data_IF_981037159381
#
_entry.id   IF_981037159381
#
_cell.length_a   1.000
_cell.length_b   1.000
_cell.length_c   1.000
_cell.angle_alpha   90.00
_cell.angle_beta   90.00
_cell.angle_gamma   90.00
#
_symmetry.space_group_name_H-M   'P 1'
#
loop_
_entity.id
_entity.type
_entity.pdbx_description
1 polymer ?
#
# COMPACT_ATOMS: atom_id res chain seq x y z
N UNK A 1 -1.37 -12.67 1.48
CA UNK A 1 -1.88 -11.89 2.29
C UNK A 1 -1.07 -10.74 2.73
N UNK A 2 -1.70 -9.24 3.24
CA UNK A 2 -0.75 -8.04 3.96
C UNK A 2 -1.25 -8.37 5.30
N UNK A 3 -0.11 -7.60 5.74
CA UNK A 3 -0.50 -8.10 7.99
C UNK A 3 -0.77 -6.66 7.98
N UNK A 4 -0.70 -5.81 7.16
CA UNK A 4 -1.29 -4.15 8.14
C UNK A 4 -1.45 -4.29 9.60
N UNK A 5 -2.31 -3.66 10.10
CA UNK A 5 -2.40 -3.30 11.24
C UNK A 5 -2.63 -4.42 12.39
N UNK A 6 -3.27 -4.91 12.25
CA UNK A 6 -3.99 -6.78 12.68
C UNK A 6 -3.80 -7.81 12.10
N UNK A 7 -2.14 -8.76 11.96
CA UNK A 7 -1.26 -9.68 11.00
C UNK A 7 -2.41 -10.68 11.37
N UNK A 8 -2.61 -11.01 12.97
CA UNK A 8 -3.56 -12.05 13.29
C UNK A 8 -4.68 -12.34 12.32
N UNK A 9 -5.55 -11.61 12.90
CA UNK A 9 -6.71 -11.06 12.13
C UNK A 9 -6.64 -11.66 10.34
N UNK A 10 -5.69 -10.26 10.22
CA UNK A 10 -5.53 -11.29 7.83
C UNK A 10 -5.02 -12.21 7.97
N UNK A 11 -4.25 -12.59 8.77
CA UNK A 11 -3.89 -13.91 8.37
C UNK A 11 -4.81 -15.10 8.44
N UNK A 12 -6.25 -14.92 9.11
CA UNK A 12 -7.01 -15.70 9.49
C UNK A 12 -8.13 -15.61 8.72
N UNK A 13 -8.44 -14.69 7.68
CA UNK A 13 -9.31 -14.12 6.87
C UNK A 13 -8.35 -14.90 5.36
N UNK A 14 -7.48 -14.81 5.63
CA UNK A 14 -6.59 -15.34 4.37
C UNK A 14 -6.51 -16.95 4.16
N UNK A 15 -6.33 -17.96 5.12
CA UNK A 15 -6.39 -19.15 5.27
C UNK A 15 -8.40 -19.50 5.29
N UNK A 16 -9.05 -18.52 5.52
CA UNK A 16 -10.52 -18.86 5.60
C UNK A 16 -10.92 -18.72 4.36
N UNK A 17 -10.85 -17.61 3.52
CA UNK A 17 -10.82 -17.27 2.11
C UNK A 17 -10.15 -18.01 1.07
N UNK A 18 -8.71 -19.17 1.20
CA UNK A 18 -7.99 -20.13 0.89
C UNK A 18 -8.97 -21.60 0.13
N UNK A 19 -10.04 -21.56 1.05
CA UNK A 19 -10.95 -22.48 0.65
C UNK A 19 -10.63 -23.41 1.03
N UNK A 20 -9.45 -23.98 2.14
CA UNK A 20 -8.90 -25.38 2.62
C UNK A 20 -9.45 -25.84 3.98
N UNK A 21 -10.60 -24.66 4.30
CA UNK A 21 -11.64 -25.50 5.59
C UNK A 21 -13.27 -25.76 4.60
N UNK A 22 -13.46 -27.31 5.56
CA UNK A 22 -14.92 -27.29 5.13
C UNK A 22 -16.19 -26.15 6.06
N UNK A 23 -16.57 -25.68 5.90
CA UNK A 23 -17.20 -25.00 7.09
C UNK A 23 -18.19 -24.06 6.12
N UNK A 24 -19.76 -23.96 6.56
CA UNK A 24 -20.97 -23.18 6.68
C UNK A 24 -20.75 -21.93 7.25
N UNK A 25 -20.23 -21.67 8.09
CA UNK A 25 -20.07 -21.14 9.53
C UNK A 25 -19.58 -19.42 8.69
N UNK A 26 -20.66 -18.52 8.80
CA UNK A 26 -20.40 -16.95 8.92
C UNK A 26 -18.80 -16.81 9.55
N UNK A 27 -17.83 -16.16 9.02
CA UNK A 27 -16.89 -15.52 10.47
C UNK A 27 -15.99 -16.78 11.06
N UNK A 28 -16.05 -17.80 9.88
CA UNK A 28 -15.05 -18.85 10.92
C UNK A 28 -13.42 -18.48 10.79
N UNK A 29 -13.07 -17.50 10.55
CA UNK A 29 -11.78 -16.49 10.26
C UNK A 29 -11.94 -16.87 12.28
N UNK A 30 -12.70 -16.22 12.55
CA UNK A 30 -12.69 -15.36 14.45
C UNK A 30 -11.95 -17.05 14.99
N UNK A 31 -12.45 -18.00 14.88
CA UNK A 31 -12.26 -19.15 15.64
C UNK A 31 -10.63 -19.63 15.23
N UNK A 32 -10.27 -19.01 14.02
CA UNK A 32 -8.77 -19.54 13.51
C UNK A 32 -7.85 -18.46 14.14
N UNK A 33 -8.28 -16.70 14.22
CA UNK A 33 -7.49 -15.62 14.97
C UNK A 33 -7.59 -16.52 16.41
N UNK A 34 -8.66 -16.98 17.21
CA UNK A 34 -8.78 -17.67 18.31
C UNK A 34 -7.62 -18.69 18.13
N UNK A 35 -7.40 -19.38 17.72
CA UNK A 35 -6.30 -20.46 17.72
C UNK A 35 -5.00 -20.18 17.06
N UNK A 36 -4.32 -19.42 16.33
CA UNK A 36 -2.91 -18.52 15.71
C UNK A 36 -3.02 -17.91 17.13
N UNK A 37 -3.45 -16.92 18.25
CA UNK A 37 -3.48 -15.99 19.60
C UNK A 37 -2.98 -17.60 20.41
N UNK A 38 -3.42 -18.39 20.34
CA UNK A 38 -2.73 -19.66 21.44
C UNK A 38 -1.51 -20.05 21.70
N UNK A 39 -0.74 -19.59 20.91
CA UNK A 39 0.92 -20.52 20.83
C UNK A 39 1.00 -20.31 19.49
N UNK A 40 2.75 -20.21 19.50
CA UNK A 40 3.43 -20.54 18.56
C UNK A 40 3.68 -21.55 17.21
N UNK A 41 2.16 -22.46 17.98
CA UNK A 41 1.96 -23.44 16.74
C UNK A 41 0.79 -23.49 16.56
N UNK A 42 0.04 -22.31 16.99
CA UNK A 42 -1.55 -22.17 16.17
C UNK A 42 -1.69 -22.45 14.86
N UNK A 43 -0.65 -21.93 13.77
CA UNK A 43 -0.65 -21.76 12.63
C UNK A 43 -0.62 -23.44 12.10
N UNK A 44 0.30 -24.60 12.39
CA UNK A 44 0.30 -25.95 12.35
C UNK A 44 -0.61 -26.52 13.06
N UNK A 45 -1.46 -26.15 14.35
CA UNK A 45 -3.15 -26.71 14.51
C UNK A 45 -3.99 -26.09 13.57
N UNK A 46 -3.81 -24.92 13.05
CA UNK A 46 -4.91 -24.67 12.00
C UNK A 46 -5.16 -25.16 11.43
N UNK A 47 -3.96 -25.36 10.28
CA UNK A 47 -3.39 -26.30 9.41
C UNK A 47 -4.00 -27.58 9.33
N UNK A 48 -3.97 -28.20 10.44
CA UNK A 48 -4.09 -29.72 10.58
C UNK A 48 -5.12 -29.72 10.50
N UNK A 49 -6.32 -28.95 10.80
CA UNK A 49 -7.51 -28.95 11.01
C UNK A 49 -8.43 -28.39 9.64
N UNK A 50 -7.54 -28.40 8.78
CA UNK A 50 -8.11 -28.15 7.22
C UNK A 50 -8.07 -29.38 6.49
N UNK A 51 -8.82 -29.52 5.10
CA UNK A 51 -8.83 -30.35 4.54
C UNK A 51 -7.60 -31.05 3.60
N UNK A 52 -6.64 -29.92 3.92
CA UNK A 52 -5.20 -30.21 3.29
C UNK A 52 -4.67 -31.86 3.73
N UNK A 53 -4.54 -32.43 1.97
CA UNK A 53 -4.34 -33.67 2.06
C UNK A 53 -2.57 -33.90 2.82
N UNK A 54 -2.07 -34.75 2.94
CA UNK A 54 -0.64 -34.97 3.23
C UNK A 54 0.57 -34.67 2.61
N UNK A 55 0.06 -35.44 1.29
CA UNK A 55 0.95 -34.79 -0.02
C UNK A 55 0.77 -33.37 -0.45
N UNK A 56 -0.04 -32.56 -0.19
CA UNK A 56 -0.08 -31.50 -0.71
C UNK A 56 0.44 -30.21 0.30
N UNK A 57 1.19 -29.26 -0.20
CA UNK A 57 1.71 -28.13 0.24
C UNK A 57 1.18 -26.94 0.12
N UNK A 58 1.11 -26.28 1.31
CA UNK A 58 0.43 -24.88 1.67
C UNK A 58 2.06 -23.94 1.52
N UNK A 59 1.23 -22.83 0.58
CA UNK A 59 1.85 -21.82 0.73
C UNK A 59 1.55 -20.71 1.27
N UNK A 60 1.87 -19.76 2.03
CA UNK A 60 1.63 -18.77 2.23
C UNK A 60 2.78 -17.71 1.82
N UNK A 61 2.12 -16.68 1.23
CA UNK A 61 2.69 -15.61 0.99
C UNK A 61 2.46 -14.27 1.69
N UNK A 62 3.38 -13.67 2.63
CA UNK A 62 2.99 -12.48 2.98
C UNK A 62 3.92 -11.24 2.11
N UNK A 63 3.17 -10.23 1.61
CA UNK A 63 3.07 -9.24 0.93
C UNK A 63 3.60 -7.96 1.45
N UNK A 64 4.11 -7.37 1.54
CA UNK A 64 4.69 -5.78 2.52
C UNK A 64 5.12 -6.20 4.15
N UNK A 65 5.86 -7.32 4.00
CA UNK A 65 6.32 -7.96 5.66
C UNK A 65 6.52 -6.50 5.85
N UNK A 66 7.31 -5.69 5.17
CA UNK A 66 7.39 -4.41 6.35
C UNK A 66 6.52 -3.61 6.93
N UNK A 67 5.50 -3.81 6.55
CA UNK A 67 4.20 -3.19 7.44
C UNK A 67 4.25 -3.87 9.05
N UNK A 68 4.69 -4.74 9.00
CA UNK A 68 4.93 -5.05 10.38
C UNK A 68 5.80 -4.52 11.25
N UNK A 69 6.76 -4.01 11.05
CA UNK A 69 7.99 -2.92 11.72
C UNK A 69 7.24 -1.85 11.88
N UNK A 70 6.44 -1.08 10.89
CA UNK A 70 5.49 0.58 10.87
C UNK A 70 4.53 0.29 11.98
N UNK A 71 3.50 -0.44 11.68
CA UNK A 71 2.37 -0.98 13.11
C UNK A 71 2.70 -1.14 14.71
N UNK A 72 4.40 -1.18 14.90
CA UNK A 72 4.66 -1.88 15.74
C UNK A 72 4.79 -0.93 17.06
N UNK A 73 5.56 0.87 16.38
CA UNK A 73 5.44 2.09 16.98
C UNK A 73 4.39 2.28 18.11
N UNK A 74 3.14 2.32 17.33
CA UNK A 74 1.42 2.80 18.15
C UNK A 74 1.39 2.17 19.12
N UNK A 75 1.46 1.12 19.40
CA UNK A 75 1.30 0.41 20.76
C UNK A 75 1.83 -1.03 21.45
N UNK A 76 1.95 -0.67 22.54
CA UNK A 76 2.40 -2.04 23.12
C UNK A 76 1.84 -3.27 22.45
N UNK A 77 0.44 -3.31 22.44
CA UNK A 77 -0.58 -4.34 22.60
C UNK A 77 0.17 -4.95 20.83
N UNK A 78 0.49 -3.59 20.12
CA UNK A 78 0.65 -4.76 18.60
C UNK A 78 2.22 -4.88 18.32
N UNK A 79 2.93 -4.43 19.44
CA UNK A 79 4.73 -5.18 19.12
C UNK A 79 4.14 -6.72 19.89
N UNK A 80 3.62 -6.87 20.61
CA UNK A 80 3.17 -8.31 20.67
C UNK A 80 2.40 -8.83 19.59
N UNK A 81 1.61 -8.91 19.33
CA UNK A 81 0.77 -9.49 17.93
C UNK A 81 1.61 -9.38 16.88
N UNK A 82 2.57 -8.19 16.54
CA UNK A 82 3.65 -8.51 15.29
C UNK A 82 4.89 -9.61 15.84
N UNK A 83 5.29 -9.45 17.19
CA UNK A 83 5.99 -10.96 17.79
C UNK A 83 5.21 -12.18 17.58
N UNK A 84 4.23 -12.62 17.78
CA UNK A 84 3.47 -13.70 17.32
C UNK A 84 2.95 -13.57 16.42
N UNK A 85 3.03 -13.26 15.29
CA UNK A 85 2.64 -13.47 13.88
C UNK A 85 4.58 -13.50 13.36
N UNK A 86 5.00 -13.48 13.76
CA UNK A 86 6.54 -14.02 13.54
C UNK A 86 6.49 -14.67 13.70
N UNK A 87 6.49 -15.53 14.75
CA UNK A 87 7.13 -16.36 16.06
C UNK A 87 6.04 -17.96 14.83
N UNK A 88 4.98 -17.32 14.66
CA UNK A 88 3.89 -18.67 14.11
C UNK A 88 4.65 -18.99 12.65
N UNK A 89 4.82 -18.15 12.08
CA UNK A 89 5.67 -18.22 10.59
C UNK A 89 6.84 -18.59 10.60
N UNK A 90 7.73 -18.38 11.56
CA UNK A 90 8.78 -19.14 12.04
C UNK A 90 8.86 -20.77 11.90
N UNK A 91 7.66 -20.90 13.46
CA UNK A 91 7.30 -22.41 13.18
C UNK A 91 7.12 -22.96 12.45
N UNK A 92 6.21 -22.56 11.27
CA UNK A 92 5.09 -23.15 10.59
C UNK A 92 6.45 -23.73 9.71
N UNK A 93 7.20 -22.85 8.91
CA UNK A 93 8.57 -22.94 8.03
C UNK A 93 9.72 -24.06 8.67
N UNK A 94 9.51 -24.27 9.91
CA UNK A 94 10.63 -25.29 10.52
C UNK A 94 10.11 -26.52 10.17
N UNK A 95 8.53 -26.64 10.37
CA UNK A 95 7.77 -27.88 10.09
C UNK A 95 8.24 -29.43 8.83
N UNK A 96 8.76 -30.37 9.40
CA UNK A 96 8.63 -32.08 8.39
C UNK A 96 7.78 -32.56 8.37
N UNK A 97 6.44 -32.19 8.63
CA UNK A 97 5.66 -33.08 9.14
C UNK A 97 4.23 -33.12 8.04
N UNK A 98 4.08 -31.01 7.88
CA UNK A 98 3.60 -31.39 7.03
C UNK A 98 4.16 -29.59 6.35
N UNK A 99 4.29 -30.01 5.05
CA UNK A 99 5.51 -28.76 3.82
C UNK A 99 4.52 -27.68 4.07
N UNK A 100 4.41 -26.62 5.13
CA UNK A 100 3.93 -25.36 5.44
C UNK A 100 5.31 -24.25 4.70
N UNK A 101 5.50 -23.91 3.27
CA UNK A 101 6.48 -22.74 2.92
C UNK A 101 6.08 -21.47 3.29
N UNK A 102 6.85 -20.47 3.42
CA UNK A 102 6.81 -19.17 3.95
C UNK A 102 7.15 -18.19 2.46
N UNK A 103 6.39 -17.32 2.07
CA UNK A 103 7.48 -16.26 1.30
C UNK A 103 6.82 -15.08 1.97
N UNK A 104 7.99 -14.15 2.40
CA UNK A 104 8.00 -12.85 2.37
C UNK A 104 8.55 -11.49 1.37
N UNK A 105 7.35 -10.88 1.23
CA UNK A 105 8.51 -9.91 0.28
C UNK A 105 8.42 -8.62 1.23
N UNK A 106 9.93 -8.03 0.74
CA UNK A 106 9.74 -6.80 1.61
C UNK A 106 11.06 -5.82 0.96
N UNK A 107 10.94 -4.41 1.12
CA UNK A 107 11.44 -3.34 0.62
C UNK A 107 12.97 -3.63 1.80
N UNK A 108 14.14 -4.06 0.92
CA UNK A 108 15.71 -4.08 1.38
C UNK A 108 15.76 -2.87 3.21
N UNK A 109 15.31 -1.93 2.15
CA UNK A 109 15.49 -0.62 3.79
C UNK A 109 15.18 -0.86 5.06
N UNK A 110 14.55 -2.20 5.14
CA UNK A 110 13.72 -3.08 6.34
C UNK A 110 14.57 -4.47 6.33
N UNK A 111 15.65 -4.51 6.00
CA UNK A 111 16.40 -5.96 6.36
C UNK A 111 16.84 -5.54 7.82
N UNK A 112 17.32 -4.30 8.33
CA UNK A 112 18.00 -4.26 9.28
C UNK A 112 16.81 -4.27 10.83
N UNK A 113 15.41 -4.06 10.18
CA UNK A 113 14.72 -4.35 11.61
C UNK A 113 14.58 -5.56 11.74
N UNK A 114 14.36 -6.96 10.83
CA UNK A 114 14.38 -7.89 10.94
C UNK A 114 15.23 -8.49 12.70
N UNK A 115 16.16 -7.36 12.19
CA UNK A 115 17.15 -8.14 13.73
C UNK A 115 16.38 -7.66 15.22
N UNK A 116 15.33 -7.05 14.88
CA UNK A 116 14.44 -6.75 16.11
C UNK A 116 13.63 -8.03 17.01
N UNK A 117 14.08 -9.02 15.76
CA UNK A 117 12.97 -10.72 16.30
C UNK A 117 13.83 -11.40 15.97
N UNK A 118 13.83 -12.71 17.28
CA UNK A 118 14.66 -13.24 17.65
C UNK A 118 14.15 -14.62 16.37
N UNK A 119 15.40 -15.12 15.35
CA UNK A 119 15.12 -16.01 14.32
C UNK A 119 14.52 -15.78 13.27
N UNK A 120 14.66 -14.70 13.24
CA UNK A 120 14.11 -13.90 11.84
C UNK A 120 14.75 -13.35 11.17
N UNK A 121 16.18 -12.81 11.71
CA UNK A 121 17.22 -12.56 10.73
C UNK A 121 18.22 -13.56 10.43
N UNK A 122 18.13 -14.54 11.05
CA UNK A 122 18.51 -15.48 10.55
C UNK A 122 18.07 -16.44 9.54
N UNK A 123 16.49 -16.72 9.77
CA UNK A 123 15.38 -17.27 8.87
C UNK A 123 15.73 -16.79 7.29
N UNK A 124 15.91 -15.06 7.32
CA UNK A 124 15.76 -14.60 6.52
C UNK A 124 17.34 -14.61 5.82
N UNK A 125 18.30 -14.80 6.42
CA UNK A 125 20.16 -15.01 5.36
C UNK A 125 20.12 -16.22 4.87
N UNK A 126 19.37 -17.17 5.55
CA UNK A 126 19.23 -18.39 4.96
C UNK A 126 18.17 -18.52 3.79
N UNK A 127 17.12 -18.00 3.66
CA UNK A 127 16.25 -17.86 2.44
C UNK A 127 16.61 -16.35 2.34
N UNK A 128 17.05 -15.69 1.67
CA UNK A 128 17.02 -14.37 0.85
C UNK A 128 17.39 -14.47 -0.28
N UNK A 129 16.64 -13.75 -1.71
CA UNK A 129 16.31 -13.29 -2.82
C UNK A 129 16.69 -12.02 -2.94
N UNK A 130 17.59 -11.33 -2.97
CA UNK A 130 17.52 -10.08 -3.16
C UNK A 130 17.32 -9.90 -4.82
N UNK A 131 15.76 -9.30 -4.97
CA UNK A 131 15.89 -8.36 -6.62
C UNK A 131 16.37 -7.71 -6.90
N UNK A 132 17.14 -7.61 -8.01
CA UNK A 132 17.53 -6.51 -8.88
C UNK A 132 17.01 -5.44 -9.39
N UNK A 133 17.10 -4.53 -9.43
CA UNK A 133 16.49 -3.01 -10.20
C UNK A 133 16.28 -3.26 -11.63
N UNK A 134 15.16 -3.02 -12.17
CA UNK A 134 15.59 -3.55 -13.69
C UNK A 134 16.27 -2.80 -14.63
N UNK A 135 16.87 -3.31 -15.35
CA UNK A 135 18.01 -2.95 -16.73
C UNK A 135 16.98 -2.33 -17.20
N UNK A 136 18.49 -2.01 -18.61
CA UNK A 136 18.10 -1.29 -19.44
C UNK A 136 16.48 -1.91 -20.14
N UNK A 137 17.31 -2.95 -20.71
CA UNK A 137 16.22 -4.10 -21.49
C UNK A 137 14.90 -4.77 -20.74
N UNK A 138 15.14 -4.88 -19.33
CA UNK A 138 13.72 -4.98 -19.00
C UNK A 138 12.93 -3.92 -18.95
N UNK A 139 13.34 -2.60 -18.42
CA UNK A 139 12.41 -1.54 -18.53
C UNK A 139 11.74 -1.32 -19.56
N UNK A 140 12.48 -1.62 -20.97
CA UNK A 140 12.05 -1.74 -22.54
C UNK A 140 10.55 -2.18 -21.97
N UNK A 141 11.11 -3.70 -21.89
CA UNK A 141 10.02 -4.75 -21.78
C UNK A 141 9.12 -4.25 -21.11
N UNK A 142 9.26 -3.96 -20.56
CA UNK A 142 8.16 -3.66 -19.44
C UNK A 142 6.95 -1.83 -19.49
N UNK A 143 7.80 -1.47 -20.33
CA UNK A 143 7.04 -0.27 -21.46
C UNK A 143 6.53 -0.73 -22.66
N UNK A 144 7.13 -1.75 -23.54
CA UNK A 144 6.30 -2.63 -24.62
C UNK A 144 5.70 -3.38 -24.77
N UNK A 145 5.83 -4.29 -23.12
CA UNK A 145 5.03 -5.63 -23.09
C UNK A 145 3.29 -4.87 -23.19
N UNK A 146 3.17 -3.84 -22.20
CA UNK A 146 1.39 -4.34 -21.70
C UNK A 146 1.18 -3.28 -23.34
N UNK A 147 1.83 -2.50 -23.68
CA UNK A 147 1.22 -1.59 -25.26
C UNK A 147 0.72 -2.93 -26.19
N UNK A 148 1.28 -3.59 -26.60
CA UNK A 148 1.36 -5.03 -27.13
C UNK A 148 0.65 -5.87 -26.39
N UNK A 149 0.39 -6.70 -25.56
CA UNK A 149 -0.70 -6.93 -24.92
C UNK A 149 -2.34 -6.61 -25.49
N UNK A 150 -2.36 -5.04 -25.16
CA UNK A 150 -3.59 -4.10 -25.31
C UNK A 150 -3.82 -3.96 -27.08
N UNK A 151 -2.79 -4.93 -27.39
CA UNK A 151 -3.11 -4.77 -29.44
C UNK A 151 -2.03 -3.41 -30.04
N UNK A 152 -1.90 -2.67 -29.49
CA UNK A 152 -1.00 -1.53 -30.36
C UNK A 152 0.48 -1.44 -30.15
N UNK A 153 0.95 -0.93 -30.98
CA UNK A 153 2.38 -0.27 -31.26
C UNK A 153 2.79 0.81 -30.45
N UNK A 154 4.09 1.01 -29.94
CA UNK A 154 4.57 2.32 -29.41
C UNK A 154 5.84 2.88 -30.06
N UNK A 155 5.65 3.96 -30.55
CA UNK A 155 7.71 4.72 -31.54
C UNK A 155 8.30 4.32 -30.76
N UNK A 156 9.67 4.07 -31.14
CA UNK A 156 10.75 4.09 -30.93
C UNK A 156 11.42 5.20 -29.75
N UNK A 157 10.47 6.19 -30.62
CA UNK A 157 11.62 7.83 -29.84
C UNK A 157 10.66 8.32 -28.37
N UNK A 158 9.27 7.35 -28.26
CA UNK A 158 8.51 7.39 -27.16
C UNK A 158 9.03 6.36 -26.21
N UNK A 159 9.50 5.61 -26.20
CA UNK A 159 10.42 4.27 -25.80
C UNK A 159 11.76 4.60 -25.10
N UNK A 160 12.34 5.39 -25.92
CA UNK A 160 13.85 6.03 -25.82
C UNK A 160 13.49 7.16 -24.76
N UNK A 161 12.60 7.98 -24.76
CA UNK A 161 12.35 9.47 -23.69
C UNK A 161 12.05 8.31 -22.27
N UNK A 162 10.85 8.14 -22.39
CA UNK A 162 10.49 6.74 -21.13
C UNK A 162 11.56 6.54 -20.50
N UNK A 163 13.03 5.76 -21.50
CA UNK A 163 13.79 4.86 -20.77
C UNK A 163 15.12 6.24 -20.14
N UNK A 164 14.88 7.42 -20.77
CA UNK A 164 15.98 8.63 -20.15
C UNK A 164 15.03 9.09 -18.83
N UNK A 165 13.47 9.19 -18.87
CA UNK A 165 13.30 10.22 -17.66
C UNK A 165 13.01 8.91 -16.89
N UNK A 166 12.78 7.88 -16.53
CA UNK A 166 13.30 6.65 -15.69
C UNK A 166 14.44 7.34 -15.15
N UNK A 167 14.77 7.69 -14.08
CA UNK A 167 15.78 8.15 -13.33
C UNK A 167 16.47 6.45 -12.55
N UNK A 168 17.73 6.60 -11.53
CA UNK A 168 17.84 5.56 -10.93
C UNK A 168 17.18 5.30 -10.12
N UNK A 169 15.92 6.31 -9.42
CA UNK A 169 15.07 6.01 -8.19
C UNK A 169 14.30 4.99 -8.42
N UNK A 170 14.27 4.08 -7.36
CA UNK A 170 13.50 2.81 -7.33
C UNK A 170 11.99 2.77 -7.53
N UNK A 171 11.60 3.93 -7.12
CA UNK A 171 10.27 4.94 -6.77
C UNK A 171 9.71 5.22 -8.06
N UNK A 172 10.29 4.95 -9.34
CA UNK A 172 9.90 5.48 -10.53
C UNK A 172 8.72 4.53 -11.18
N UNK A 173 9.02 3.27 -11.13
CA UNK A 173 8.15 2.87 -11.62
C UNK A 173 6.89 2.69 -11.71
N UNK A 174 6.16 2.76 -10.41
CA UNK A 174 4.87 3.58 -10.26
C UNK A 174 4.28 4.60 -11.16
N UNK A 175 5.46 5.70 -11.09
CA UNK A 175 5.41 6.95 -11.93
C UNK A 175 5.11 6.69 -13.59
N UNK A 176 6.22 5.75 -13.62
CA UNK A 176 6.33 5.31 -15.45
C UNK A 176 4.68 4.40 -15.80
N UNK A 177 4.03 3.51 -14.58
CA UNK A 177 3.01 2.72 -15.01
C UNK A 177 1.72 3.92 -15.02
N UNK A 178 2.08 5.00 -14.69
CA UNK A 178 0.62 6.22 -14.15
C UNK A 178 0.91 6.57 -15.33
N UNK A 179 2.14 7.32 -15.70
CA UNK A 179 2.50 8.06 -16.60
C UNK A 179 2.10 7.25 -18.63
N UNK A 180 2.17 6.00 -18.67
CA UNK A 180 2.05 4.99 -19.59
C UNK A 180 0.47 5.07 -19.86
N UNK A 181 0.03 4.64 -18.67
CA UNK A 181 -1.68 4.71 -18.20
C UNK A 181 -2.33 6.11 -18.88
N UNK A 182 -1.84 6.98 -18.64
CA UNK A 182 -2.29 8.12 -18.89
C UNK A 182 -2.13 9.01 -20.54
N UNK A 183 -0.92 8.22 -20.65
CA UNK A 183 -0.49 8.19 -22.24
C UNK A 183 -1.39 7.43 -23.23
N UNK A 184 -1.82 6.27 -23.25
CA UNK A 184 -2.42 5.25 -23.44
C UNK A 184 -4.05 5.85 -23.43
N UNK A 185 -4.79 6.74 -22.34
CA UNK A 185 -5.95 7.06 -21.81
C UNK A 185 -5.63 8.36 -23.63
N UNK A 186 -4.94 8.90 -23.19
CA UNK A 186 -4.91 10.27 -24.07
C UNK A 186 -5.25 10.10 -25.48
N UNK A 187 -4.34 8.56 -25.72
CA UNK A 187 -4.32 8.31 -27.06
C UNK A 187 -5.90 8.03 -27.75
N UNK A 188 -6.18 7.12 -26.88
CA UNK A 188 -7.98 6.45 -26.70
C UNK A 188 -8.19 7.45 -27.27
N UNK A 189 -8.65 8.61 -26.09
CA UNK A 189 -9.56 9.62 -26.01
C UNK A 189 -9.49 10.68 -27.42
N UNK A 190 -8.23 10.45 -28.08
CA UNK A 190 -7.77 11.12 -29.92
C UNK A 190 -8.76 10.26 -30.55
N UNK A 191 -9.02 9.06 -30.37
CA UNK A 191 -9.44 8.29 -31.68
C UNK A 191 -8.70 6.63 -31.73
N UNK A 192 -8.00 7.14 -30.94
CA UNK A 192 -7.04 5.41 -30.91
C UNK A 192 -6.47 4.85 -32.25
N UNK A 193 -6.21 5.85 -33.15
CA UNK A 193 -5.59 5.54 -33.94
C UNK A 193 -3.92 5.57 -34.48
N UNK A 194 -2.97 4.87 -35.25
CA UNK A 194 -2.07 5.26 -35.01
C UNK A 194 -0.75 4.43 -33.85
N UNK A 195 0.09 4.58 -34.15
CA UNK A 195 0.50 4.38 -32.54
C UNK A 195 0.71 5.00 -31.35
N UNK A 196 1.04 4.64 -30.28
CA UNK A 196 1.26 5.11 -29.20
C UNK A 196 2.96 5.86 -29.18
N UNK A 197 2.78 7.53 -29.47
CA UNK A 197 3.85 8.34 -29.81
C UNK A 197 4.10 9.44 -28.70
N UNK A 198 5.09 10.25 -28.92
CA UNK A 198 5.72 11.45 -27.68
C UNK A 198 4.50 12.50 -27.67
N UNK A 199 4.07 12.94 -28.78
CA UNK A 199 2.79 14.11 -28.62
C UNK A 199 1.79 13.78 -27.35
N UNK A 200 1.38 12.16 -27.32
CA UNK A 200 0.45 11.73 -26.19
C UNK A 200 1.07 11.46 -25.16
N UNK A 201 2.62 11.53 -24.92
CA UNK A 201 3.22 11.49 -23.77
C UNK A 201 3.29 13.00 -23.18
N UNK A 202 3.49 13.92 -24.14
CA UNK A 202 3.79 15.27 -23.46
C UNK A 202 2.35 15.81 -23.27
N UNK A 203 1.25 15.62 -24.25
CA UNK A 203 -0.07 15.92 -23.88
C UNK A 203 -0.31 15.66 -21.81
N UNK A 204 0.30 14.87 -21.75
CA UNK A 204 -0.01 14.16 -20.38
C UNK A 204 0.92 14.46 -18.69
N UNK A 205 1.82 15.78 -19.76
CA UNK A 205 2.50 16.43 -18.96
C UNK A 205 4.05 15.13 -18.35
N UNK A 206 4.26 14.02 -19.12
CA UNK A 206 5.10 13.19 -18.83
C UNK A 206 5.44 12.62 -17.90
N UNK A 207 6.50 11.66 -16.71
CA UNK A 207 6.87 11.22 -15.79
C UNK A 207 6.54 12.33 -14.52
N UNK A 208 6.69 13.33 -15.04
CA UNK A 208 7.33 14.02 -14.02
C UNK A 208 5.71 14.92 -13.53
N UNK A 209 4.96 15.33 -14.11
CA UNK A 209 3.95 15.91 -14.07
C UNK A 209 2.52 15.19 -14.50
N UNK A 210 2.42 13.78 -14.96
CA UNK A 210 0.91 13.18 -15.21
C UNK A 210 0.05 12.89 -13.61
N UNK A 211 1.02 12.13 -12.46
CA UNK A 211 0.93 11.67 -11.54
C UNK A 211 -0.02 13.41 -10.77
N UNK A 212 0.29 14.43 -10.80
CA UNK A 212 0.28 15.22 -10.24
C UNK A 212 -1.16 15.86 -10.73
N UNK A 213 -0.86 15.53 -12.56
CA UNK A 213 -2.39 16.73 -12.39
C UNK A 213 -3.71 15.71 -12.76
N UNK A 214 -3.29 14.67 -13.04
CA UNK A 214 -4.14 13.48 -12.88
C UNK A 214 -4.66 13.25 -11.30
N UNK A 215 -4.22 14.10 -10.08
CA UNK A 215 -4.83 13.92 -9.49
C UNK A 215 -5.64 15.13 -9.14
N UNK A 216 -4.35 16.20 -9.38
CA UNK A 216 -5.20 17.80 -9.25
C UNK A 216 -6.52 17.74 -10.22
N UNK A 217 -6.82 17.16 -11.66
CA UNK A 217 -8.32 16.97 -12.51
C UNK A 217 -9.54 16.44 -11.44
N UNK A 218 -9.01 15.27 -10.61
CA UNK A 218 -9.75 14.72 -9.97
C UNK A 218 -10.35 15.80 -8.68
N UNK A 219 -9.08 16.45 -7.96
CA UNK A 219 -9.65 18.14 -7.15
C UNK A 219 -10.42 19.01 -7.57
N UNK A 220 -10.28 19.43 -9.16
CA UNK A 220 -11.14 20.42 -9.58
C UNK A 220 -12.64 19.83 -10.01
N UNK A 221 -12.77 18.23 -10.19
CA UNK A 221 -14.21 17.99 -10.72
C UNK A 221 -14.93 17.75 -9.15
N UNK A 222 -14.10 18.06 -7.68
CA UNK A 222 -15.04 18.29 -6.60
C UNK A 222 -15.98 19.32 -6.41
N UNK A 223 -17.61 18.90 -6.37
CA UNK A 223 -18.67 19.92 -6.77
C UNK A 223 -18.70 20.87 -5.78
N UNK A 224 -17.93 20.79 -4.04
CA UNK A 224 -18.16 22.09 -3.46
C UNK A 224 -16.70 22.61 -2.69
N UNK A 225 -16.46 23.79 -2.34
CA UNK A 225 -15.34 23.96 -1.15
C UNK A 225 -15.26 22.87 -0.07
N UNK A 226 -16.24 22.51 0.34
CA UNK A 226 -17.17 22.13 1.33
C UNK A 226 -15.52 20.05 1.48
N UNK A 227 -16.26 19.93 -0.25
CA UNK A 227 -15.71 18.40 -0.43
C UNK A 227 -13.78 18.75 -0.90
N UNK A 228 -13.60 20.08 -1.40
CA UNK A 228 -11.96 20.25 -1.51
C UNK A 228 -11.05 20.11 -0.02
N UNK A 229 -12.05 20.56 0.92
CA UNK A 229 -11.63 21.02 2.53
C UNK A 229 -11.75 19.33 2.79
N UNK A 230 -12.86 18.46 2.61
CA UNK A 230 -12.11 17.27 3.06
C UNK A 230 -11.52 16.50 2.35
N UNK A 231 -11.27 16.68 0.87
CA UNK A 231 -9.88 16.30 0.62
C UNK A 231 -8.97 16.64 1.18
N UNK A 232 -8.14 17.81 1.33
CA UNK A 232 -7.45 17.80 2.49
C UNK A 232 -7.18 17.41 3.35
N UNK A 233 -8.15 17.34 4.23
CA UNK A 233 -8.14 16.99 5.52
C UNK A 233 -8.25 15.03 5.31
N UNK A 234 -8.24 14.32 4.38
CA UNK A 234 -8.31 13.17 4.19
C UNK A 234 -7.03 12.70 4.03
N UNK A 235 -6.67 13.60 2.69
CA UNK A 235 -4.91 13.39 2.32
C UNK A 235 -3.91 13.32 3.52
N UNK A 236 -4.12 14.63 4.14
CA UNK A 236 -3.55 14.91 5.66
C UNK A 236 -3.49 13.92 6.64
N UNK A 237 -4.32 13.56 6.75
CA UNK A 237 -4.58 12.24 7.70
C UNK A 237 -4.10 10.89 7.65
N UNK A 238 -4.92 10.31 5.89
CA UNK A 238 -3.61 9.41 5.05
C UNK A 238 -1.77 9.37 4.90
N UNK A 239 -1.41 10.55 5.69
CA UNK A 239 -0.12 10.93 5.51
C UNK A 239 0.83 11.41 6.73
N UNK A 240 1.63 10.21 7.09
CA UNK A 240 2.13 10.55 8.45
C UNK A 240 3.65 11.05 8.26
N UNK A 241 3.77 12.06 8.51
CA UNK A 241 5.57 12.52 8.18
C UNK A 241 6.17 12.32 9.43
N UNK A 242 7.47 11.19 9.11
CA UNK A 242 8.50 11.02 9.92
C UNK A 242 9.51 12.00 9.80
N UNK A 243 10.67 11.82 10.71
CA UNK A 243 11.40 13.04 11.30
C UNK A 243 12.72 13.64 10.41
N UNK A 244 12.69 12.68 9.46
CA UNK A 244 14.18 12.70 7.79
C UNK A 244 13.35 13.10 6.36
N UNK A 245 12.32 13.47 6.73
CA UNK A 245 11.08 14.52 5.38
C UNK A 245 10.51 13.77 4.85
N UNK A 246 10.37 12.16 4.57
CA UNK A 246 9.61 11.58 4.19
C UNK A 246 8.40 10.99 4.43
N UNK A 247 7.12 11.79 3.76
CA UNK A 247 6.24 11.11 3.76
C UNK A 247 5.66 10.26 3.97
N UNK A 248 4.93 9.06 5.07
CA UNK A 248 4.61 7.88 5.19
C UNK A 248 2.90 7.43 5.07
N UNK A 249 2.56 6.53 4.67
CA UNK A 249 1.49 5.61 4.08
C UNK A 249 1.27 5.70 5.96
N UNK A 250 -0.39 6.37 6.31
CA UNK A 250 -1.01 6.28 6.89
C UNK A 250 -2.72 5.88 7.10
N UNK A 251 -2.94 4.18 6.66
CA UNK A 251 -3.92 3.72 6.59
C UNK A 251 -4.85 3.96 7.85
N UNK A 252 -6.35 4.24 7.46
CA UNK A 252 -7.49 4.68 8.24
C UNK A 252 -8.36 3.80 8.09
N UNK A 253 -9.04 3.44 8.67
CA UNK A 253 -10.98 3.05 8.99
C UNK A 253 -11.46 3.95 8.70
N UNK A 254 -12.55 3.97 7.56
CA UNK A 254 -13.42 5.20 7.02
C UNK A 254 -14.06 6.05 8.61
N UNK A 255 -14.31 5.52 9.68
CA UNK A 255 -14.74 5.80 10.78
C UNK A 255 -13.87 6.59 11.57
N UNK A 256 -12.61 6.13 11.64
CA UNK A 256 -11.55 6.85 12.20
C UNK A 256 -11.59 8.14 11.50
N UNK A 257 -11.11 7.72 10.09
CA UNK A 257 -10.94 9.27 9.16
C UNK A 257 -12.13 10.60 9.46
N UNK A 258 -13.51 9.66 9.35
CA UNK A 258 -14.25 10.35 9.47
C UNK A 258 -14.50 11.87 11.17
N UNK A 259 -13.70 10.62 12.03
CA UNK A 259 -13.20 11.30 13.07
C UNK A 259 -12.60 12.83 13.24
N UNK A 260 -11.18 12.37 12.19
CA UNK A 260 -10.09 12.90 12.37
C UNK A 260 -10.19 14.34 11.38
N UNK A 261 -10.84 13.96 10.18
CA UNK A 261 -11.94 15.15 9.46
C UNK A 261 -12.64 16.15 10.29
N UNK A 262 -13.42 15.62 11.34
CA UNK A 262 -14.35 16.13 11.85
C UNK A 262 -15.51 16.49 11.26
N UNK A 263 -16.23 14.98 10.74
CA UNK A 263 -17.44 14.62 10.05
C UNK A 263 -17.86 13.83 11.18
N UNK A 264 -20.04 14.34 11.29
CA UNK A 264 -19.90 13.07 12.17
C UNK A 264 -20.75 11.89 11.55
N UNK A 265 -20.55 11.70 10.13
CA UNK A 265 -21.44 10.76 9.26
C UNK A 265 -20.43 10.34 8.31
N UNK A 266 -19.64 9.13 8.57
CA UNK A 266 -18.49 8.80 7.16
C UNK A 266 -19.21 8.66 5.86
N UNK A 267 -20.27 8.73 5.67
CA UNK A 267 -20.94 8.42 4.64
C UNK A 267 -21.13 9.87 3.62
N UNK A 268 -20.82 11.23 4.52
CA UNK A 268 -20.29 12.18 3.55
C UNK A 268 -18.53 12.39 3.39
N UNK A 269 -17.67 11.35 3.44
CA UNK A 269 -16.63 11.16 2.97
C UNK A 269 -16.44 10.48 1.51
N UNK A 270 -17.58 9.94 1.53
CA UNK A 270 -17.67 8.47 0.64
C UNK A 270 -17.54 9.06 -1.09
N UNK A 271 -18.06 9.88 -1.03
CA UNK A 271 -18.14 10.96 -2.63
C UNK A 271 -16.89 11.23 -2.74
N UNK A 272 -15.70 11.21 -1.97
CA UNK A 272 -14.52 12.34 -2.34
C UNK A 272 -13.57 10.56 -2.13
N UNK A 273 -13.86 9.81 -1.50
CA UNK A 273 -12.62 8.87 -1.41
C UNK A 273 -13.36 8.03 -2.77
N UNK A 274 -14.33 8.09 -3.01
CA UNK A 274 -14.64 7.36 -4.66
C UNK A 274 -14.23 7.75 -5.80
N UNK A 275 -14.16 9.51 -5.80
CA UNK A 275 -13.11 10.24 -6.80
C UNK A 275 -12.17 9.60 -7.01
N UNK A 276 -11.53 9.34 -6.23
CA UNK A 276 -9.90 9.26 -6.18
C UNK A 276 -10.05 7.77 -6.32
N UNK A 277 -10.51 6.88 -6.48
CA UNK A 277 -10.37 5.17 -6.40
C UNK A 277 -10.86 4.38 -7.19
N UNK A 278 -11.96 5.40 -7.94
CA UNK A 278 -12.54 5.18 -9.55
C UNK A 278 -11.48 4.23 -10.36
N UNK A 279 -11.88 3.76 -11.67
CA UNK A 279 -11.71 2.87 -12.07
C UNK A 279 -10.57 3.83 -12.93
N UNK A 280 -9.12 3.64 -13.36
CA UNK A 280 -8.47 4.49 -14.08
C UNK A 280 -7.52 5.72 -12.91
N UNK A 281 -8.43 6.03 -12.26
CA UNK A 281 -7.39 6.92 -11.26
C UNK A 281 -7.01 6.36 -10.08
N UNK A 282 -6.94 5.10 -9.37
CA UNK A 282 -6.50 4.63 -8.63
C UNK A 282 -5.60 5.07 -7.39
N UNK A 283 -5.77 6.34 -7.38
CA UNK A 283 -5.00 7.08 -6.07
C UNK A 283 -5.44 6.56 -4.70
N UNK A 284 -6.25 5.79 -4.60
CA UNK A 284 -7.01 5.44 -2.84
C UNK A 284 -7.20 3.74 -2.85
N UNK A 285 -6.78 2.83 -2.17
CA UNK A 285 -7.11 1.81 -1.65
C UNK A 285 -8.59 1.82 -0.87
N UNK A 286 -9.30 0.55 -0.89
CA UNK A 286 -9.26 -0.23 -1.35
C UNK A 286 -9.84 -0.48 -2.94
N UNK A 287 -9.51 -0.90 -3.59
CA UNK A 287 -10.39 -0.62 -5.37
C UNK A 287 -11.68 -0.67 -5.24
N UNK A 288 -12.14 0.20 -6.05
CA UNK A 288 -13.79 0.48 -6.22
C UNK A 288 -14.81 -0.87 -6.21
N UNK A 289 -14.60 -1.69 -6.49
CA UNK A 289 -14.83 -3.22 -6.29
C UNK A 289 -15.51 -3.20 -4.62
N UNK A 290 -15.02 -2.96 -4.08
CA UNK A 290 -15.12 -2.71 -2.81
C UNK A 290 -16.12 -1.59 -1.56
N UNK A 291 -17.37 -1.85 -1.23
CA UNK A 291 -18.12 -1.12 -0.97
C UNK A 291 -17.73 -0.35 0.36
N UNK A 292 -17.90 0.80 0.24
CA UNK A 292 -17.01 1.49 1.70
C UNK A 292 -18.24 2.07 2.55
N UNK A 293 -17.33 1.05 3.92
CA UNK A 293 -18.26 1.09 5.04
C UNK A 293 -17.39 1.74 5.98
N UNK A 294 -17.96 1.61 7.66
CA UNK A 294 -16.83 2.98 8.25
C UNK A 294 -15.75 1.32 8.89
N UNK A 295 -15.67 0.45 8.75
CA UNK A 295 -14.61 -0.36 9.04
C UNK A 295 -13.68 -0.86 7.67
N UNK A 296 -14.17 -0.31 6.88
CA UNK A 296 -13.05 -0.10 5.45
C UNK A 296 -11.56 0.69 5.56
N UNK A 297 -10.56 0.18 5.14
CA UNK A 297 -9.50 0.58 5.74
C UNK A 297 -9.18 1.30 3.76
N UNK A 298 -9.17 2.99 4.61
CA UNK A 298 -8.03 3.56 3.12
C UNK A 298 -7.28 3.83 3.31
N UNK A 299 -6.57 3.97 2.07
CA UNK A 299 -4.82 3.77 2.18
C UNK A 299 -5.05 4.59 0.58
N UNK A 300 -3.48 5.55 0.58
CA UNK A 300 -3.18 5.82 -0.40
C UNK A 300 -2.36 4.85 -1.44
N UNK A 301 -2.40 4.52 -2.51
CA UNK A 301 -2.76 3.77 -3.13
C UNK A 301 -0.60 3.29 -3.44
N UNK A 302 0.05 4.34 -3.80
CA UNK A 302 1.06 4.84 -3.94
C UNK A 302 1.86 5.95 -3.34
N UNK A 303 3.19 5.87 -2.53
CA UNK A 303 3.88 6.26 -2.09
C UNK A 303 4.49 7.59 -2.86
N UNK A 304 4.49 7.68 -4.41
CA UNK A 304 5.12 8.47 -5.15
C UNK A 304 4.00 9.49 -4.97
N UNK A 305 2.68 9.83 -4.94
CA UNK A 305 1.38 10.53 -4.47
C UNK A 305 1.83 11.50 -3.45
N UNK A 306 2.43 11.15 -2.73
CA UNK A 306 2.63 12.02 -1.51
C UNK A 306 3.73 12.70 -1.81
N UNK A 307 4.69 12.31 -2.79
CA UNK A 307 5.88 12.87 -3.08
C UNK A 307 5.94 13.99 -4.66
N UNK A 308 4.85 13.97 -5.50
CA UNK A 308 4.96 14.53 -6.62
C UNK A 308 3.88 15.37 -7.08
N UNK A 309 2.46 15.46 -5.63
CA UNK A 309 1.75 15.87 -5.68
C UNK A 309 1.06 17.20 -5.33
N UNK A 310 1.64 18.42 -5.76
CA UNK A 310 1.71 19.49 -5.30
C UNK A 310 0.74 19.90 -4.58
N UNK A 311 -0.65 19.65 -4.25
CA UNK A 311 -1.12 20.07 -3.20
C UNK A 311 -1.43 19.23 -1.91
N UNK A 312 -0.81 17.65 -2.12
CA UNK A 312 -0.07 17.14 -1.38
C UNK A 312 1.33 17.17 -0.36
N UNK A 313 2.16 17.63 -1.09
CA UNK A 313 2.95 18.18 -1.00
C UNK A 313 3.21 19.53 0.12
N UNK A 314 2.59 20.74 -0.29
CA UNK A 314 2.16 21.85 0.08
C UNK A 314 0.84 21.68 1.33
N UNK A 315 0.35 20.40 1.57
CA UNK A 315 -0.67 20.64 2.68
C UNK A 315 -0.01 19.79 3.62
N UNK A 316 0.92 18.77 3.41
CA UNK A 316 1.68 18.44 4.33
C UNK A 316 2.71 19.13 4.95
N UNK A 317 3.68 20.15 4.10
CA UNK A 317 4.33 21.14 4.65
C UNK A 317 3.62 21.93 5.51
N UNK A 318 2.88 22.55 5.08
CA UNK A 318 1.78 23.55 5.94
C UNK A 318 1.69 23.11 7.64
N UNK A 319 0.95 21.68 7.64
CA UNK A 319 1.14 21.35 8.84
C UNK A 319 1.98 20.54 9.71
N UNK A 320 2.96 20.34 9.22
CA UNK A 320 4.17 20.05 10.05
C UNK A 320 4.61 21.49 10.54
N UNK A 321 4.71 23.11 9.75
CA UNK A 321 4.94 23.64 10.31
C UNK A 321 3.98 24.19 11.47
N UNK A 322 2.34 24.50 11.19
CA UNK A 322 2.19 24.48 12.37
C UNK A 322 1.62 23.70 13.18
N UNK A 323 2.24 22.17 13.37
CA UNK A 323 2.55 21.52 14.24
C UNK A 323 3.77 22.09 15.27
N UNK A 324 5.06 22.75 14.51
CA UNK A 324 6.39 22.69 15.26
C UNK A 324 6.54 23.70 16.08
N UNK A 325 5.17 24.70 15.09
CA UNK A 325 4.97 26.23 15.71
C UNK A 325 4.07 26.01 17.32
N UNK A 326 3.40 25.24 17.14
CA UNK A 326 2.21 24.40 18.31
C UNK A 326 3.04 23.75 19.07
N UNK A 327 4.34 22.97 19.12
CA UNK A 327 5.19 22.21 20.59
C UNK A 327 6.22 23.80 20.69
N UNK A 328 6.64 24.42 19.63
CA UNK A 328 7.27 25.64 20.17
C UNK A 328 6.29 26.46 21.70
N UNK A 329 5.36 26.89 21.26
CA UNK A 329 4.24 27.31 22.08
C UNK A 329 4.03 26.37 23.57
N UNK A 330 3.69 25.08 22.99
CA UNK A 330 3.21 24.50 24.58
C UNK A 330 4.76 24.26 25.29
N UNK A 331 6.19 24.53 24.70
CA UNK A 331 7.05 23.62 25.80
C UNK A 331 7.54 25.34 25.98
N UNK A 332 7.25 26.29 25.56
CA UNK A 332 7.46 27.77 26.07
C UNK A 332 6.50 28.78 26.91
N UNK A 333 5.33 27.88 26.78
CA UNK A 333 4.20 27.70 27.95
C UNK A 333 4.70 27.23 29.05
N UNK A 334 5.16 26.09 29.43
CA UNK A 334 5.46 25.19 30.49
C UNK A 334 6.57 26.02 31.07
N UNK A 335 7.66 26.89 30.39
CA UNK A 335 8.97 27.18 30.88
C UNK A 335 8.48 28.42 31.78
N UNK A 336 7.32 29.46 31.73
CA UNK A 336 6.71 30.16 32.24
C UNK A 336 5.77 29.70 33.31
N UNK A 337 5.17 28.69 33.81
CA UNK A 337 4.58 28.35 34.75
C UNK A 337 5.96 27.57 36.00
N UNK A 338 6.96 27.47 35.54
CA UNK A 338 8.03 27.68 36.87
C UNK A 338 8.59 29.09 37.16
#
# INVERSE_FOLDING_TARGET
MRPGGDPLTNLARALEDSGIYDTDEDNYYRHLRAMLGRSTMGLIEAVAQSKIKKEDNLLIVVDQFEEIFRFRSDNANHAEEAANFINLLLEASEQTEKSIFVIITMRSDFLGDCSQFRGLAEAVNEGEYLIPRLNRNQRRLAIEGPVKVGGKQIEARLVQELLNDIGDDPDQLPILQHALMRTWEYHEKGGGQGNLDLEHYEATGGMQEALSRHADEVYDELSTDEDRKYCEKIFKALTERVSEGRGIRHPMAMGELAEVVGVDDPRKLVPIVEAYRAAGRTFLMPPDSIELGPKVVVDISHESLMRVWGHLVRWVDEEAQSARIYRRLADTSLLFKE
#
